data_IF_944195472505
#
_entry.id   IF_944195472505
#
_cell.length_a   1.000
_cell.length_b   1.000
_cell.length_c   1.000
_cell.angle_alpha   90.00
_cell.angle_beta   90.00
_cell.angle_gamma   90.00
#
_symmetry.space_group_name_H-M   'P 1'
#
loop_
_entity.id
_entity.type
_entity.pdbx_description
1 polymer ?
#
# COMPACT_ATOMS: atom_id res chain seq x y z
N UNK A 1 11.14 22.61 -8.49
CA UNK A 1 10.42 24.27 -9.25
C UNK A 1 10.91 24.55 -10.31
N UNK A 2 12.61 25.16 -10.20
CA UNK A 2 13.23 25.67 -11.41
C UNK A 2 13.78 24.90 -12.81
N UNK A 3 13.79 23.55 -12.04
CA UNK A 3 13.81 22.42 -13.28
C UNK A 3 12.70 22.98 -14.44
N UNK A 4 11.92 22.95 -14.29
CA UNK A 4 10.08 23.40 -14.73
C UNK A 4 10.02 24.54 -15.60
N UNK A 5 10.21 25.18 -15.02
CA UNK A 5 10.85 27.18 -15.15
C UNK A 5 12.21 27.19 -16.93
N UNK A 6 13.08 26.68 -16.01
CA UNK A 6 13.90 26.65 -17.12
C UNK A 6 13.42 25.54 -18.82
N UNK A 7 12.86 24.71 -18.74
CA UNK A 7 12.25 24.00 -19.60
C UNK A 7 11.41 24.67 -20.50
N UNK A 8 10.09 25.40 -19.85
CA UNK A 8 9.56 26.32 -20.88
C UNK A 8 9.80 27.16 -21.06
N UNK A 9 11.40 27.96 -20.28
CA UNK A 9 12.08 29.17 -21.19
C UNK A 9 12.53 29.22 -22.66
N UNK A 10 13.44 27.67 -22.79
CA UNK A 10 14.14 27.49 -23.90
C UNK A 10 13.41 26.91 -25.04
N UNK A 11 11.54 26.88 -24.65
CA UNK A 11 10.54 26.15 -25.62
C UNK A 11 10.66 24.71 -25.37
N UNK A 12 10.87 23.92 -24.15
CA UNK A 12 10.77 22.90 -24.47
C UNK A 12 9.42 22.54 -23.42
N UNK A 13 8.19 22.13 -24.64
CA UNK A 13 6.87 21.73 -23.95
C UNK A 13 6.70 20.61 -23.52
N UNK A 14 7.82 19.40 -23.61
CA UNK A 14 7.33 17.53 -23.14
C UNK A 14 8.99 17.04 -23.33
N UNK A 15 9.06 16.84 -21.84
CA UNK A 15 10.25 15.91 -21.43
C UNK A 15 9.89 14.43 -21.23
N UNK A 16 10.59 13.28 -21.07
CA UNK A 16 10.49 12.49 -21.16
C UNK A 16 10.92 11.77 -19.78
N UNK A 17 9.71 11.60 -18.81
CA UNK A 17 10.17 10.93 -17.13
C UNK A 17 10.05 9.72 -16.57
N UNK A 18 10.55 9.47 -15.62
CA UNK A 18 9.76 8.06 -15.60
C UNK A 18 8.32 7.46 -15.15
N UNK A 19 7.77 7.05 -15.18
CA UNK A 19 6.42 6.49 -14.10
C UNK A 19 6.62 6.66 -12.97
N UNK A 20 5.78 7.23 -12.50
CA UNK A 20 5.28 6.81 -11.19
C UNK A 20 5.04 5.39 -10.59
N UNK A 21 6.11 5.06 -9.34
CA UNK A 21 5.75 3.55 -9.11
C UNK A 21 4.00 3.32 -8.70
N UNK A 22 3.77 2.10 -8.83
CA UNK A 22 1.57 2.10 -8.30
C UNK A 22 2.13 1.59 -7.43
N UNK A 23 2.21 1.43 -6.02
CA UNK A 23 2.40 0.64 -4.81
C UNK A 23 0.90 0.67 -4.05
N UNK A 24 0.55 -0.99 -3.82
CA UNK A 24 -0.29 -1.59 -3.22
C UNK A 24 0.15 -2.23 -1.76
N UNK A 25 -0.78 -1.27 -0.90
CA UNK A 25 -0.42 -1.45 0.41
C UNK A 25 -1.46 -2.69 1.12
N UNK A 26 -1.16 -3.95 1.91
CA UNK A 26 -1.90 -4.72 2.15
C UNK A 26 -1.82 -5.13 3.81
N UNK A 27 -2.71 -4.97 4.29
CA UNK A 27 -2.39 -5.50 5.58
C UNK A 27 -2.82 -6.75 6.55
N UNK A 28 -2.62 -7.56 6.92
CA UNK A 28 -3.22 -8.81 7.48
C UNK A 28 -2.90 -8.96 8.67
N UNK A 29 -4.41 -9.63 9.51
CA UNK A 29 -4.15 -10.02 11.05
C UNK A 29 -6.18 -9.96 11.14
N UNK A 30 -6.44 -10.84 12.26
CA UNK A 30 -7.55 -11.07 12.27
C UNK A 30 -8.34 -10.56 13.18
N UNK A 31 -7.19 -9.53 13.99
CA UNK A 31 -7.56 -8.33 14.92
C UNK A 31 -7.64 -7.05 14.16
N UNK A 32 -7.49 -7.28 12.74
CA UNK A 32 -7.71 -5.58 12.47
C UNK A 32 -8.63 -5.15 12.10
N UNK A 33 -9.60 -3.69 11.87
CA UNK A 33 -10.74 -3.46 11.62
C UNK A 33 -10.43 -2.16 11.35
N UNK A 34 -11.65 -1.76 10.36
CA UNK A 34 -11.14 -0.07 9.89
C UNK A 34 -11.75 1.25 10.68
N UNK A 35 -10.28 1.72 10.82
CA UNK A 35 -11.51 3.41 11.63
C UNK A 35 -12.63 3.49 11.02
N UNK A 36 -13.69 3.71 12.18
CA UNK A 36 -14.90 4.29 12.44
C UNK A 36 -15.87 3.02 12.61
N UNK A 37 -14.90 1.74 12.46
CA UNK A 37 -16.09 0.73 13.52
C UNK A 37 -15.48 0.33 14.71
N UNK A 38 -16.93 -0.11 15.51
CA UNK A 38 -16.54 -0.67 16.63
C UNK A 38 -16.02 -1.31 17.25
N UNK A 39 -14.98 -0.84 17.90
CA UNK A 39 -13.95 -2.23 18.50
C UNK A 39 -14.90 -3.25 18.93
N UNK A 40 -14.48 -4.61 19.00
CA UNK A 40 -14.83 -6.04 19.88
C UNK A 40 -13.91 -6.40 20.51
N UNK A 41 -13.69 -7.28 21.50
CA UNK A 41 -12.89 -8.00 22.14
C UNK A 41 -11.30 -8.39 21.18
N UNK A 42 -10.32 -7.52 21.76
CA UNK A 42 -8.80 -8.24 21.12
C UNK A 42 -8.93 -7.39 19.71
N UNK A 43 -9.95 -7.20 19.05
CA UNK A 43 -9.04 -5.98 17.88
C UNK A 43 -8.97 -4.54 17.99
N UNK A 44 -8.19 -4.35 17.04
CA UNK A 44 -7.41 -2.66 17.10
C UNK A 44 -7.46 -2.15 15.45
N UNK A 45 -7.62 -1.30 15.62
CA UNK A 45 -7.42 -0.23 14.38
C UNK A 45 -6.26 -0.70 13.15
N UNK A 46 -6.33 -0.63 12.45
CA UNK A 46 -5.49 -0.80 10.73
C UNK A 46 -4.91 0.62 10.71
N UNK A 47 -3.99 0.91 11.26
CA UNK A 47 -3.10 2.45 11.13
C UNK A 47 -1.89 2.08 10.18
N UNK A 48 -1.50 1.05 10.05
CA UNK A 48 -0.24 1.02 9.26
C UNK A 48 -0.29 0.85 7.75
N UNK A 49 -1.76 0.26 7.56
CA UNK A 49 -1.97 0.64 6.22
C UNK A 49 -2.32 1.95 5.70
N UNK A 50 -2.46 2.76 6.72
CA UNK A 50 -3.32 4.17 6.30
C UNK A 50 -1.59 4.83 6.36
N UNK A 51 -0.98 4.77 7.10
CA UNK A 51 0.54 5.25 7.30
C UNK A 51 1.22 5.15 6.46
N UNK A 52 1.63 3.60 5.86
CA UNK A 52 2.11 3.38 4.58
C UNK A 52 1.65 3.53 3.37
N UNK A 53 0.63 3.60 3.08
CA UNK A 53 -0.31 4.50 2.09
C UNK A 53 0.25 5.76 2.04
N UNK A 54 0.15 6.84 2.66
CA UNK A 54 0.93 8.15 2.85
C UNK A 54 1.99 8.71 2.45
N UNK A 55 3.05 7.57 3.18
CA UNK A 55 4.09 7.92 2.96
C UNK A 55 4.67 7.63 1.75
N UNK A 56 4.18 6.48 0.79
CA UNK A 56 4.67 5.77 -0.58
C UNK A 56 3.86 7.35 -1.44
N UNK A 57 2.74 7.49 -0.75
CA UNK A 57 2.29 9.08 -2.01
C UNK A 57 3.10 10.40 -1.72
N UNK A 58 3.72 10.35 -0.76
CA UNK A 58 4.71 11.61 0.38
C UNK A 58 6.13 11.09 -0.95
N UNK A 59 6.44 10.04 -0.63
CA UNK A 59 7.54 9.67 -2.13
C UNK A 59 7.05 9.59 -3.25
N UNK A 60 6.06 10.26 -3.84
CA UNK A 60 5.84 10.27 -5.31
C UNK A 60 5.28 8.90 -5.82
N UNK A 61 5.01 7.41 -5.31
CA UNK A 61 4.11 7.04 -5.80
C UNK A 61 2.49 7.28 -6.22
N UNK A 62 2.13 6.61 -6.87
CA UNK A 62 0.71 6.10 -6.98
C UNK A 62 0.14 5.07 -6.28
N UNK A 63 -0.27 5.09 -5.08
CA UNK A 63 -1.04 4.48 -3.80
C UNK A 63 -2.21 3.83 -3.36
N UNK A 64 -2.55 2.72 -3.96
CA UNK A 64 -3.90 1.72 -3.27
C UNK A 64 -3.61 1.15 -1.99
N UNK A 65 -4.73 1.42 -1.21
CA UNK A 65 -4.73 0.57 0.12
C UNK A 65 -5.67 -0.85 0.12
N UNK A 66 -5.19 -1.97 0.23
CA UNK A 66 -6.18 -3.11 0.30
C UNK A 66 -6.48 -3.20 1.82
N UNK A 67 -7.80 -3.19 2.61
CA UNK A 67 -8.16 -3.53 3.80
C UNK A 67 -7.61 -4.76 4.37
N UNK A 68 -8.38 -4.56 5.77
CA UNK A 68 -7.57 -5.89 6.40
C UNK A 68 -8.37 -6.81 5.74
N UNK A 69 -6.91 -7.85 5.76
CA UNK A 69 -7.20 -9.34 5.14
C UNK A 69 -7.18 -10.33 6.18
N UNK A 70 -8.17 -11.37 6.17
CA UNK A 70 -7.77 -12.55 7.35
C UNK A 70 -6.28 -13.08 7.29
N UNK A 71 -6.03 -13.69 8.02
CA UNK A 71 -5.13 -14.33 8.04
C UNK A 71 -5.09 -16.05 7.94
N UNK A 72 -5.32 -16.02 6.74
CA UNK A 72 -5.56 -17.20 6.14
C UNK A 72 -4.69 -17.50 4.79
N UNK A 73 -3.84 -18.23 4.08
CA UNK A 73 -2.96 -17.98 3.24
C UNK A 73 -3.59 -18.16 1.50
N UNK A 74 -4.62 -18.60 1.96
CA UNK A 74 -5.43 -19.12 0.40
C UNK A 74 -6.28 -17.16 0.28
N UNK A 75 -6.59 -16.94 1.12
CA UNK A 75 -7.37 -15.52 1.37
C UNK A 75 -6.12 -14.23 0.85
N UNK A 76 -4.98 -14.74 1.56
CA UNK A 76 -3.75 -13.51 1.42
C UNK A 76 -3.27 -13.91 0.03
N UNK A 77 -3.29 -14.76 -0.63
CA UNK A 77 -2.43 -15.53 -1.92
C UNK A 77 -3.52 -14.79 -2.98
N UNK A 78 -4.79 -15.08 -3.08
CA UNK A 78 -6.01 -14.56 -4.18
C UNK A 78 -6.24 -12.93 -3.67
N UNK A 79 -5.98 -12.33 -2.81
CA UNK A 79 -5.99 -10.77 -2.76
C UNK A 79 -4.53 -10.19 -3.27
N UNK A 80 -3.09 -10.95 -3.12
CA UNK A 80 -2.32 -10.68 -3.44
C UNK A 80 -1.96 -10.92 -5.48
N UNK A 81 -2.77 -12.14 -5.50
CA UNK A 81 -2.81 -12.50 -6.78
C UNK A 81 -3.40 -10.93 -7.64
N UNK A 82 -4.98 -10.74 -7.24
CA UNK A 82 -5.79 -9.72 -7.47
C UNK A 82 -5.30 -8.56 -7.44
N UNK A 83 -4.18 -8.25 -6.93
CA UNK A 83 -3.37 -7.09 -6.82
C UNK A 83 -2.66 -6.97 -8.15
N UNK A 84 -1.96 -7.53 -8.43
CA UNK A 84 -0.46 -7.90 -8.68
C UNK A 84 -0.66 -7.15 -10.44
N UNK A 85 -2.07 -7.04 -11.01
CA UNK A 85 -2.43 -6.30 -12.37
C UNK A 85 -2.08 -5.03 -12.20
N UNK A 86 -2.10 -4.05 -11.12
CA UNK A 86 -2.21 -2.93 -10.43
C UNK A 86 -0.80 -2.54 -9.95
N UNK A 87 -0.25 -3.41 -9.57
CA UNK A 87 0.69 -3.00 -8.42
C UNK A 87 2.02 -3.35 -9.64
N UNK A 88 3.01 -2.19 -9.14
CA UNK A 88 4.84 -2.59 -9.63
C UNK A 88 5.06 -3.17 -8.06
N UNK A 89 4.92 -2.73 -7.14
CA UNK A 89 5.15 -3.05 -5.96
C UNK A 89 4.16 -3.50 -5.02
N UNK A 90 4.10 -4.40 -4.34
CA UNK A 90 3.60 -4.60 -3.58
C UNK A 90 3.84 -4.42 -1.50
N UNK A 91 3.15 -4.05 -0.49
CA UNK A 91 3.71 -3.96 0.34
C UNK A 91 2.81 -4.74 1.76
N UNK A 92 3.21 -5.72 2.00
CA UNK A 92 2.41 -6.07 3.39
C UNK A 92 2.79 -5.53 4.81
N UNK A 93 1.76 -5.56 5.74
CA UNK A 93 1.81 -5.66 6.98
C UNK A 93 1.20 -5.96 7.47
N UNK A 94 1.43 -6.37 8.83
CA UNK A 94 0.58 -7.39 10.16
C UNK A 94 1.59 -8.27 9.71
N UNK A 95 1.09 -9.67 10.89
CA UNK A 95 1.12 -10.72 10.71
C UNK A 95 2.70 -11.45 10.82
N UNK A 96 3.92 -10.54 11.45
CA UNK A 96 4.99 -11.26 11.43
C UNK A 96 4.90 -11.69 13.28
N UNK A 97 4.27 -12.83 13.27
CA UNK A 97 4.33 -13.22 14.96
C UNK A 97 4.91 -14.52 14.75
N UNK A 98 6.28 -14.96 15.45
CA UNK A 98 7.23 -15.81 15.98
C UNK A 98 6.07 -17.15 16.81
N UNK A 99 5.81 -18.43 15.51
CA UNK A 99 5.28 -19.86 15.16
C UNK A 99 4.52 -19.89 14.56
N UNK A 100 4.90 -20.73 13.72
CA UNK A 100 4.01 -21.84 13.03
C UNK A 100 2.82 -21.68 12.05
N UNK A 101 2.19 -20.64 12.04
CA UNK A 101 1.18 -19.97 11.70
C UNK A 101 1.55 -18.98 10.78
N UNK A 102 2.75 -18.41 10.21
CA UNK A 102 2.83 -17.27 9.37
C UNK A 102 2.64 -17.50 7.99
N UNK A 103 1.69 -17.06 7.34
CA UNK A 103 1.34 -16.78 5.93
C UNK A 103 2.05 -16.07 4.95
N UNK A 104 2.55 -15.29 5.27
CA UNK A 104 3.45 -14.14 4.52
C UNK A 104 4.94 -14.28 4.56
#
# INVERSE_FOLDING_TARGET
>A
PPQIGLLAAIGCATVVVRPRPRVVVLSTGSELVQPGEQLTGGQIYDSNSFALTAAARDAGAIAYRVGAVADDAETLRATIEDQLIRADIVVTTGGVSVGAYDVV
#
